data_IF_958497001665
#
_entry.id   IF_958497001665
#
_cell.length_a   1.000
_cell.length_b   1.000
_cell.length_c   1.000
_cell.angle_alpha   90.00
_cell.angle_beta   90.00
_cell.angle_gamma   90.00
#
_symmetry.space_group_name_H-M   'P 1'
#
loop_
_entity.id
_entity.type
_entity.pdbx_description
1 polymer ?
#
# COMPACT_ATOMS: atom_id res chain seq x y z
N UNK A 1 -11.03 -8.80 21.69
CA UNK A 1 -12.40 -8.24 20.48
C UNK A 1 -13.29 -9.43 21.23
N UNK A 2 -14.50 -9.32 20.76
CA UNK A 2 -15.85 -10.03 21.31
C UNK A 2 -16.58 -10.19 20.22
N UNK A 3 -17.22 -11.38 19.85
CA UNK A 3 -18.34 -11.49 18.63
C UNK A 3 -19.49 -11.29 19.23
N UNK A 4 -20.54 -10.98 19.43
CA UNK A 4 -21.80 -11.39 20.37
C UNK A 4 -23.21 -10.32 18.79
N UNK A 5 -24.03 -11.78 18.93
CA UNK A 5 -25.15 -11.80 17.72
C UNK A 5 -24.67 -11.25 16.18
N UNK A 6 -23.16 -12.14 15.59
CA UNK A 6 -22.91 -12.13 14.41
C UNK A 6 -22.46 -10.16 14.11
N UNK A 7 -22.54 -9.50 15.45
CA UNK A 7 -21.51 -8.02 15.30
C UNK A 7 -20.30 -8.48 16.04
N UNK A 8 -19.40 -7.98 15.18
CA UNK A 8 -17.39 -7.86 16.42
C UNK A 8 -17.47 -5.88 16.51
N UNK A 9 -17.56 -6.50 18.34
CA UNK A 9 -17.11 -5.05 18.77
C UNK A 9 -15.87 -4.74 18.60
N UNK A 10 -15.46 -3.65 17.95
CA UNK A 10 -13.98 -2.89 18.36
C UNK A 10 -13.58 -2.69 19.57
N UNK A 11 -12.15 -3.31 19.53
CA UNK A 11 -11.61 -2.14 21.27
C UNK A 11 -11.60 -0.84 20.95
N UNK A 12 -11.43 -0.33 21.85
CA UNK A 12 -11.34 1.15 21.90
C UNK A 12 -9.85 1.88 21.37
N UNK A 13 -9.30 0.56 21.18
CA UNK A 13 -7.81 1.76 20.20
C UNK A 13 -7.25 0.61 19.28
N UNK A 14 -6.84 0.69 17.72
CA UNK A 14 -5.69 -0.61 16.55
C UNK A 14 -5.01 0.34 16.41
N UNK A 15 -3.62 -0.31 16.94
CA UNK A 15 -2.48 0.29 16.64
C UNK A 15 -1.48 -0.97 16.31
N UNK A 16 -0.04 -0.80 15.77
CA UNK A 16 0.62 -1.76 15.46
C UNK A 16 0.78 -2.42 16.51
N UNK A 17 0.79 -1.98 17.69
CA UNK A 17 1.24 -2.69 19.34
C UNK A 17 -0.03 -3.84 19.60
N UNK A 18 -0.97 -3.57 19.20
CA UNK A 18 -2.28 -4.23 19.63
C UNK A 18 -2.80 -5.60 18.44
N UNK A 19 -2.48 -5.37 17.13
CA UNK A 19 -3.01 -5.51 16.13
C UNK A 19 -2.72 -7.17 15.85
N UNK A 20 -1.71 -7.45 16.32
CA UNK A 20 -1.23 -8.89 16.48
C UNK A 20 -1.76 -10.17 17.52
N UNK A 21 -1.90 -9.46 18.92
CA UNK A 21 -2.71 -9.77 19.68
C UNK A 21 -4.08 -9.86 19.28
N UNK A 22 -4.91 -9.20 18.61
CA UNK A 22 -6.10 -9.59 17.97
C UNK A 22 -7.13 -10.43 16.75
N UNK A 23 -5.32 -10.44 15.97
CA UNK A 23 -5.06 -11.50 14.78
C UNK A 23 -5.01 -12.80 15.46
N UNK A 24 -4.88 -12.99 16.47
CA UNK A 24 -4.48 -14.43 17.41
C UNK A 24 -6.04 -14.92 17.87
N UNK A 25 -6.69 -13.79 18.62
CA UNK A 25 -8.11 -14.05 19.37
C UNK A 25 -8.77 -14.24 18.27
N UNK A 26 -8.85 -13.70 17.04
CA UNK A 26 -10.11 -13.89 16.38
C UNK A 26 -9.22 -15.46 15.33
N UNK A 27 -8.34 -15.37 15.14
CA UNK A 27 -7.78 -17.31 14.67
C UNK A 27 -7.98 -18.36 15.32
N UNK A 28 -8.13 -17.82 16.46
CA UNK A 28 -8.93 -18.90 17.36
C UNK A 28 -10.28 -18.81 17.83
N UNK A 29 -10.71 -18.12 17.46
CA UNK A 29 -12.37 -17.74 17.33
C UNK A 29 -12.34 -18.32 16.06
N UNK A 30 -12.85 -19.80 15.82
CA UNK A 30 -13.39 -20.19 14.69
C UNK A 30 -14.92 -20.10 13.85
N UNK A 31 -14.87 -19.21 13.46
CA UNK A 31 -16.15 -19.88 12.43
C UNK A 31 -17.30 -19.03 12.80
N UNK A 32 -17.34 -17.87 13.32
CA UNK A 32 -18.62 -17.02 13.37
C UNK A 32 -18.99 -16.28 12.46
N UNK A 33 -20.15 -16.64 11.73
CA UNK A 33 -20.34 -15.53 10.73
C UNK A 33 -20.73 -14.13 11.26
N UNK A 34 -19.61 -13.25 11.03
CA UNK A 34 -20.01 -11.86 11.38
C UNK A 34 -20.10 -10.83 10.31
N UNK A 35 -21.67 -10.19 9.90
CA UNK A 35 -22.24 -9.51 9.50
C UNK A 35 -22.44 -8.53 9.53
N UNK A 36 -22.09 -7.53 11.02
CA UNK A 36 -21.49 -6.47 11.43
C UNK A 36 -20.47 -5.72 11.92
N UNK A 37 -19.22 -4.76 11.86
CA UNK A 37 -18.48 -4.47 12.22
C UNK A 37 -18.42 -3.20 13.06
N UNK A 38 -19.02 -3.15 14.58
CA UNK A 38 -19.25 -2.25 15.68
C UNK A 38 -18.05 -1.43 15.82
N UNK A 39 -17.82 -0.17 15.24
CA UNK A 39 -16.69 0.91 15.73
C UNK A 39 -16.99 1.64 17.02
N UNK A 40 -18.48 1.20 17.08
CA UNK A 40 -19.06 2.70 18.37
C UNK A 40 -17.82 2.51 19.22
N UNK A 41 -17.17 1.69 19.89
CA UNK A 41 -16.26 1.99 21.00
C UNK A 41 -14.53 2.76 20.67
N UNK A 42 -14.85 2.67 19.34
CA UNK A 42 -13.30 2.83 18.82
C UNK A 42 -13.18 4.48 18.48
N UNK A 43 -11.72 4.88 19.27
CA UNK A 43 -11.52 6.47 19.53
C UNK A 43 -10.48 6.69 18.88
N UNK A 44 -9.56 5.88 18.51
CA UNK A 44 -8.70 5.73 17.28
C UNK A 44 -7.82 4.39 16.43
N UNK A 45 -7.53 4.85 15.43
CA UNK A 45 -6.98 4.19 14.12
C UNK A 45 -6.13 4.44 13.22
N UNK A 46 -5.05 3.86 13.59
CA UNK A 46 -3.68 4.13 12.76
C UNK A 46 -3.90 3.18 11.09
N UNK A 47 -2.63 3.71 10.08
CA UNK A 47 -2.73 3.03 8.88
C UNK A 47 -2.73 1.40 8.96
N UNK A 48 -2.13 0.53 10.24
CA UNK A 48 -2.07 -0.55 10.56
C UNK A 48 -3.76 -1.29 11.01
N UNK A 49 -3.97 -0.42 11.71
CA UNK A 49 -5.86 -0.76 12.14
C UNK A 49 -6.65 -0.86 10.97
N UNK A 50 -6.01 0.43 9.87
CA UNK A 50 -6.94 0.06 8.63
C UNK A 50 -6.99 -0.83 7.76
N UNK A 51 -5.34 -1.48 7.58
CA UNK A 51 -4.68 -2.58 7.29
C UNK A 51 -5.05 -4.02 7.82
N UNK A 52 -5.89 -4.21 8.79
CA UNK A 52 -6.04 -5.12 9.86
C UNK A 52 -7.49 -5.20 9.71
N UNK A 53 -8.88 -4.13 9.51
CA UNK A 53 -10.04 -4.24 9.36
C UNK A 53 -10.15 -4.57 8.02
N UNK A 54 -9.31 -4.12 6.61
CA UNK A 54 -9.47 -4.40 5.69
C UNK A 54 -9.47 -6.23 5.56
N UNK A 55 -8.14 -6.74 6.21
CA UNK A 55 -7.96 -8.10 6.53
C UNK A 55 -9.34 -8.98 7.14
N UNK A 56 -9.87 -8.20 8.20
CA UNK A 56 -11.15 -8.65 8.68
C UNK A 56 -12.26 -8.57 8.00
N UNK A 57 -12.52 -7.85 7.21
CA UNK A 57 -13.60 -7.54 5.60
C UNK A 57 -13.32 -8.77 5.00
N UNK A 58 -12.18 -9.58 4.64
CA UNK A 58 -11.56 -10.49 3.89
C UNK A 58 -11.71 -12.11 4.25
N UNK A 59 -11.22 -12.14 6.03
CA UNK A 59 -11.40 -12.99 6.27
C UNK A 59 -13.14 -13.56 6.19
N UNK A 60 -13.79 -12.30 6.81
CA UNK A 60 -15.31 -12.92 7.18
C UNK A 60 -16.14 -12.83 5.55
N UNK A 61 -15.71 -12.32 4.59
CA UNK A 61 -16.29 -12.24 3.41
C UNK A 61 -16.19 -14.01 2.28
N UNK A 62 -14.55 -14.68 3.25
CA UNK A 62 -14.68 -15.92 2.50
C UNK A 62 -15.06 -16.86 3.55
N UNK A 63 -15.21 -16.55 4.53
CA UNK A 63 -16.31 -17.38 5.62
C UNK A 63 -17.88 -17.25 5.48
N UNK A 64 -18.72 -16.32 4.92
CA UNK A 64 -19.84 -15.81 4.40
C UNK A 64 -20.40 -17.21 3.43
N UNK A 65 -21.41 -17.73 3.44
CA UNK A 65 -22.37 -18.76 2.21
C UNK A 65 -22.23 -17.85 0.86
N UNK A 66 -21.19 -18.44 0.14
CA UNK A 66 -22.00 -17.95 -1.27
C UNK A 66 -23.41 -18.26 -1.93
N UNK A 67 -24.34 -17.27 -2.05
CA UNK A 67 -25.55 -17.67 -2.66
C UNK A 67 -25.15 -17.02 -4.30
N UNK A 68 -25.44 -18.87 -4.39
CA UNK A 68 -25.30 -19.08 -5.84
C UNK A 68 -25.89 -18.86 -7.00
N UNK A 69 -26.18 -17.44 -7.34
CA UNK A 69 -27.58 -17.26 -8.34
C UNK A 69 -27.31 -17.58 -9.59
N UNK A 70 -27.84 -19.04 -10.26
CA UNK A 70 -27.49 -19.61 -11.44
C UNK A 70 -27.60 -18.60 -13.21
N UNK A 71 -27.87 -17.52 -12.77
CA UNK A 71 -28.02 -16.46 -13.98
C UNK A 71 -26.76 -15.07 -13.62
N UNK A 72 -25.48 -15.72 -14.40
CA UNK A 72 -24.44 -14.48 -14.79
C UNK A 72 -24.31 -13.38 -13.80
N UNK A 73 -24.67 -13.19 -13.15
CA UNK A 73 -23.96 -11.77 -12.36
C UNK A 73 -23.45 -12.33 -11.08
N UNK A 74 -22.19 -12.59 -10.96
CA UNK A 74 -21.51 -13.34 -9.85
C UNK A 74 -20.76 -12.37 -9.05
N UNK A 75 -21.07 -12.41 -7.78
CA UNK A 75 -20.62 -11.75 -6.03
C UNK A 75 -21.23 -10.51 -5.75
N UNK A 76 -22.20 -11.28 -5.16
CA UNK A 76 -22.27 -10.21 -3.64
C UNK A 76 -22.22 -11.43 -2.44
N UNK A 77 -20.61 -11.43 -2.32
CA UNK A 77 -20.24 -12.06 -1.02
C UNK A 77 -20.82 -10.46 -0.10
N UNK A 78 -21.70 -11.61 1.35
CA UNK A 78 -22.20 -10.13 2.16
C UNK A 78 -20.65 -9.84 3.08
N UNK A 79 -20.23 -8.44 2.49
CA UNK A 79 -19.25 -8.04 3.18
C UNK A 79 -19.75 -7.29 4.39
N UNK A 80 -19.22 -7.41 5.27
CA UNK A 80 -19.81 -7.12 6.48
C UNK A 80 -19.76 -5.54 6.73
N UNK A 81 -21.01 -5.09 7.27
CA UNK A 81 -21.13 -3.47 7.38
C UNK A 81 -20.28 -3.08 8.47
N UNK A 82 -19.23 -2.12 8.21
CA UNK A 82 -18.86 -0.85 9.26
C UNK A 82 -20.01 -0.30 9.43
N UNK A 83 -20.66 -0.02 11.18
CA UNK A 83 -21.39 0.58 11.43
C UNK A 83 -20.62 1.42 12.80
N UNK A 84 -21.28 2.80 12.74
CA UNK A 84 -20.62 3.58 13.98
C UNK A 84 -19.10 4.28 13.96
N UNK A 85 -19.15 4.25 12.84
CA UNK A 85 -17.60 5.15 12.42
C UNK A 85 -17.64 6.63 12.90
N UNK A 86 -17.02 7.42 13.48
CA UNK A 86 -17.09 8.63 13.89
C UNK A 86 -16.34 9.32 12.63
N UNK A 87 -16.88 10.60 12.34
CA UNK A 87 -16.15 11.26 11.31
C UNK A 87 -14.39 11.42 11.06
N UNK A 88 -13.72 11.78 11.87
CA UNK A 88 -12.41 11.32 11.65
C UNK A 88 -11.49 9.94 11.70
N UNK A 89 -12.56 8.52 11.83
CA UNK A 89 -12.38 6.98 11.86
C UNK A 89 -12.39 6.98 10.45
N UNK A 90 -13.35 7.97 9.52
CA UNK A 90 -13.93 7.47 8.23
C UNK A 90 -12.70 8.24 7.60
N UNK A 91 -12.39 9.16 7.75
CA UNK A 91 -11.43 10.12 6.53
C UNK A 91 -9.78 8.74 7.03
N UNK A 92 -9.51 8.67 8.00
CA UNK A 92 -8.49 7.85 8.09
C UNK A 92 -8.48 6.53 7.93
N UNK A 93 -10.25 5.77 7.52
CA UNK A 93 -10.43 4.96 6.40
C UNK A 93 -10.06 4.81 4.95
N UNK A 94 -11.19 5.98 4.51
CA UNK A 94 -10.75 6.45 3.20
C UNK A 94 -9.72 6.43 2.72
N UNK A 95 -8.68 6.96 3.75
CA UNK A 95 -7.35 7.39 3.29
C UNK A 95 -6.34 5.84 3.10
N UNK A 96 -6.49 5.41 4.06
CA UNK A 96 -5.86 4.22 4.09
C UNK A 96 -6.41 2.73 3.05
N UNK A 97 -7.65 2.33 3.26
CA UNK A 97 -8.12 1.37 2.78
C UNK A 97 -7.84 1.24 1.60
N UNK A 98 -7.73 -0.23 1.78
CA UNK A 98 -7.24 -0.82 0.31
C UNK A 98 -8.10 -1.54 -0.51
N UNK A 99 -9.30 -1.88 0.02
CA UNK A 99 -10.34 -2.35 -0.64
C UNK A 99 -11.07 -2.43 -1.76
N UNK A 100 -10.97 -0.91 -2.30
CA UNK A 100 -11.20 -0.27 -3.61
C UNK A 100 -10.32 -0.38 -4.40
N UNK A 101 -9.28 -0.56 -4.14
CA UNK A 101 -7.58 -0.16 -5.23
C UNK A 101 -7.85 -1.48 -5.97
N UNK A 102 -7.65 -1.33 -7.30
CA UNK A 102 -7.68 -2.28 -8.44
C UNK A 102 -7.27 -3.52 -8.13
N UNK A 103 -7.33 -4.66 -7.83
CA UNK A 103 -6.74 -5.91 -7.62
C UNK A 103 -5.73 -5.93 -8.82
N UNK A 104 -4.17 -5.60 -8.24
CA UNK A 104 -3.19 -6.19 -9.32
C UNK A 104 -2.93 -7.69 -9.65
N UNK A 105 -3.22 -8.48 -10.07
CA UNK A 105 -3.64 -9.71 -10.78
C UNK A 105 -2.42 -10.20 -10.72
N UNK A 106 -1.45 -10.54 -9.56
CA UNK A 106 0.07 -10.88 -9.82
C UNK A 106 0.37 -11.18 -11.48
N UNK A 107 0.99 -11.06 -12.36
CA UNK A 107 0.96 -11.70 -13.44
C UNK A 107 1.76 -13.15 -12.97
N UNK A 108 0.96 -14.14 -13.76
CA UNK A 108 1.55 -15.37 -13.77
C UNK A 108 2.82 -15.96 -13.88
N UNK A 109 2.99 -16.40 -12.59
CA UNK A 109 3.85 -16.87 -12.23
C UNK A 109 4.44 -17.71 -13.53
N UNK A 110 5.44 -17.29 -14.70
CA UNK A 110 5.99 -17.83 -15.57
C UNK A 110 6.85 -19.33 -15.71
N UNK A 111 6.89 -20.20 -16.16
CA UNK A 111 7.49 -21.67 -15.89
C UNK A 111 9.25 -20.87 -15.71
N UNK A 112 10.25 -21.50 -15.05
CA UNK A 112 11.67 -20.75 -14.58
C UNK A 112 12.73 -20.57 -16.13
N UNK A 113 12.26 -20.64 -17.12
CA UNK A 113 12.83 -20.35 -18.09
C UNK A 113 12.19 -18.75 -18.68
N UNK A 114 10.59 -18.70 -18.64
CA UNK A 114 10.04 -17.59 -18.80
C UNK A 114 10.61 -16.35 -17.79
N UNK A 115 10.78 -16.88 -16.40
CA UNK A 115 11.55 -15.95 -15.62
C UNK A 115 13.26 -15.23 -15.40
N UNK A 116 13.55 -16.67 -15.85
CA UNK A 116 15.50 -16.35 -16.31
C UNK A 116 15.28 -15.16 -17.23
N UNK A 117 14.42 -15.83 -18.40
CA UNK A 117 14.70 -14.92 -19.87
C UNK A 117 14.17 -13.22 -20.02
N UNK A 118 12.98 -13.11 -18.57
CA UNK A 118 12.19 -11.85 -18.67
C UNK A 118 13.48 -10.86 -18.20
N UNK A 119 14.48 -11.35 -16.66
CA UNK A 119 15.24 -11.06 -15.89
C UNK A 119 16.53 -11.18 -17.00
N UNK A 120 16.96 -11.61 -18.01
CA UNK A 120 18.18 -11.51 -19.01
C UNK A 120 17.43 -10.52 -19.69
N UNK A 121 16.18 -10.36 -19.99
CA UNK A 121 16.32 -8.82 -20.79
C UNK A 121 15.95 -7.46 -20.36
N UNK A 122 15.35 -8.32 -19.02
CA UNK A 122 15.24 -6.59 -18.23
C UNK A 122 16.92 -6.42 -17.68
N UNK A 123 18.28 -6.87 -17.85
CA UNK A 123 18.97 -6.82 -17.13
C UNK A 123 19.79 -6.52 -18.56
N UNK A 124 19.86 -6.89 -19.57
CA UNK A 124 20.16 -6.38 -20.78
C UNK A 124 20.06 -4.82 -21.30
N UNK A 125 18.45 -4.30 -20.97
CA UNK A 125 18.05 -3.45 -21.54
C UNK A 125 18.42 -2.40 -20.40
N UNK A 126 18.24 -2.75 -19.27
CA UNK A 126 18.72 -1.81 -17.60
C UNK A 126 19.88 -1.86 -18.28
N UNK A 127 21.36 -2.82 -18.79
CA UNK A 127 22.57 -2.45 -18.51
C UNK A 127 23.23 -1.38 -19.96
N UNK A 128 22.06 -1.32 -20.79
CA UNK A 128 22.04 -0.39 -22.15
C UNK A 128 21.95 0.56 -21.55
N UNK A 129 20.74 0.84 -21.10
CA UNK A 129 20.75 2.27 -20.58
C UNK A 129 21.37 2.89 -19.44
N UNK A 130 22.37 2.25 -18.66
CA UNK A 130 22.99 2.43 -17.77
C UNK A 130 24.48 2.96 -18.79
N UNK A 131 24.88 2.51 -19.56
CA UNK A 131 25.76 2.34 -20.91
C UNK A 131 25.50 4.05 -21.14
N UNK A 132 24.32 4.49 -21.94
CA UNK A 132 24.14 5.30 -21.99
C UNK A 132 24.42 6.66 -21.20
N UNK A 133 24.00 6.05 -20.02
CA UNK A 133 23.75 7.91 -18.76
C UNK A 133 25.81 7.46 -18.43
N UNK A 134 26.24 6.48 -18.64
CA UNK A 134 27.94 6.58 -18.37
C UNK A 134 28.40 7.42 -19.48
N UNK A 135 28.04 6.57 -20.71
CA UNK A 135 28.54 7.16 -21.90
C UNK A 135 28.16 9.26 -21.93
N UNK A 136 27.03 9.37 -21.09
CA UNK A 136 26.70 11.16 -21.09
C UNK A 136 27.46 11.67 -20.33
N UNK A 137 27.50 11.17 -18.82
CA UNK A 137 28.36 11.20 -18.05
C UNK A 137 29.82 11.15 -17.94
N UNK A 138 30.42 10.68 -18.36
CA UNK A 138 31.93 10.62 -18.67
C UNK A 138 32.20 11.83 -19.81
N UNK A 139 30.84 12.08 -21.11
CA UNK A 139 31.21 13.02 -22.19
C UNK A 139 30.88 14.52 -21.44
N UNK A 140 29.92 14.61 -20.59
CA UNK A 140 29.96 15.92 -19.52
C UNK A 140 31.09 16.06 -18.36
N UNK A 141 30.91 15.24 -18.36
CA UNK A 141 32.21 15.57 -17.09
C UNK A 141 33.71 16.13 -17.42
N UNK A 142 33.98 15.03 -18.88
CA UNK A 142 35.47 15.81 -19.70
C UNK A 142 35.21 16.75 -20.29
N UNK A 143 34.18 16.56 -21.10
CA UNK A 143 34.55 17.67 -22.29
C UNK A 143 33.46 18.74 -21.74
N UNK A 144 32.43 18.48 -21.32
CA UNK A 144 31.27 19.07 -20.69
C UNK A 144 31.83 20.63 -19.64
N UNK A 145 32.95 19.83 -18.87
CA UNK A 145 34.01 20.72 -18.13
C UNK A 145 34.51 22.21 -18.85
N UNK A 146 34.88 21.81 -20.25
CA UNK A 146 35.83 22.69 -21.04
C UNK A 146 34.93 23.68 -22.25
N UNK A 147 33.55 22.63 -22.89
CA UNK A 147 32.89 23.34 -23.37
C UNK A 147 32.12 24.08 -22.34
N UNK A 148 32.19 25.74 -22.49
CA UNK A 148 31.07 26.95 -21.76
C UNK A 148 30.02 27.14 -22.71
N UNK A 149 30.04 26.52 -24.06
CA UNK A 149 29.12 26.94 -24.58
C UNK A 149 27.64 26.13 -24.55
N UNK A 150 26.56 27.14 -23.83
CA UNK A 150 25.27 26.68 -23.01
C UNK A 150 25.11 26.53 -22.06
N UNK A 151 26.31 26.81 -20.97
CA UNK A 151 26.29 26.88 -20.00
C UNK A 151 25.84 28.38 -19.13
N UNK A 152 24.75 28.29 -18.36
CA UNK A 152 24.31 30.15 -17.96
C UNK A 152 25.13 30.52 -17.01
N UNK A 153 26.04 31.34 -16.36
CA UNK A 153 26.79 31.27 -16.02
C UNK A 153 26.26 31.66 -14.54
N UNK A 154 26.69 30.65 -13.33
CA UNK A 154 26.29 31.02 -11.97
C UNK A 154 25.28 29.65 -11.56
N UNK A 155 24.95 28.72 -12.89
CA UNK A 155 24.13 27.42 -12.57
C UNK A 155 24.46 26.84 -11.24
N UNK A 156 25.49 26.33 -11.27
CA UNK A 156 25.98 25.28 -10.22
C UNK A 156 25.78 25.79 -8.85
N UNK A 157 25.88 27.51 -8.57
CA UNK A 157 25.34 28.05 -7.67
C UNK A 157 23.68 28.00 -7.00
N UNK A 158 23.27 27.90 -8.29
CA UNK A 158 21.52 28.10 -7.99
C UNK A 158 20.90 26.33 -8.48
N UNK A 159 21.91 25.97 -8.88
CA UNK A 159 20.93 24.74 -8.69
C UNK A 159 21.39 23.57 -7.08
N UNK A 160 22.94 23.64 -6.24
CA UNK A 160 23.12 23.71 -5.26
C UNK A 160 22.07 24.07 -4.18
N UNK A 161 21.94 25.52 -4.72
CA UNK A 161 20.71 26.13 -3.42
C UNK A 161 19.44 25.52 -4.03
N UNK A 162 19.29 25.50 -5.14
CA UNK A 162 17.41 24.81 -5.19
C UNK A 162 17.33 23.58 -4.40
N UNK A 163 18.54 22.68 -4.94
CA UNK A 163 18.59 21.22 -3.94
C UNK A 163 18.98 21.22 -2.27
N UNK A 164 19.84 21.96 -2.01
CA UNK A 164 19.57 22.57 -0.62
C UNK A 164 17.97 23.14 0.09
N UNK A 165 17.75 23.81 -0.23
CA UNK A 165 16.51 24.29 -0.21
C UNK A 165 14.84 23.30 -0.03
N UNK A 166 15.24 22.48 -1.16
CA UNK A 166 14.21 22.07 -1.54
C UNK A 166 13.93 20.41 -0.42
N UNK A 167 15.48 20.31 -0.32
CA UNK A 167 15.94 18.97 0.60
C UNK A 167 15.70 19.50 1.97
N UNK A 168 15.11 20.92 2.44
CA UNK A 168 15.23 21.19 4.01
C UNK A 168 14.06 20.86 4.88
N UNK A 169 12.65 21.07 3.86
CA UNK A 169 11.27 20.39 4.31
C UNK A 169 11.45 18.89 5.03
N UNK A 170 12.07 18.62 3.78
CA UNK A 170 12.20 16.51 4.57
C UNK A 170 12.77 16.51 5.10
N UNK A 171 13.96 17.09 5.62
CA UNK A 171 15.18 16.71 6.62
C UNK A 171 14.43 17.26 7.97
N UNK A 172 13.37 18.27 8.10
CA UNK A 172 13.19 18.62 8.94
C UNK A 172 11.38 17.51 9.58
N UNK A 173 11.00 17.34 8.86
CA UNK A 173 10.18 16.17 9.09
C UNK A 173 10.35 14.93 9.94
N UNK A 174 11.79 15.10 9.42
CA UNK A 174 12.27 13.67 9.75
C UNK A 174 13.12 13.36 11.01
N UNK A 175 13.45 14.63 11.44
CA UNK A 175 14.37 15.07 13.12
C UNK A 175 13.04 15.48 14.02
#
# INVERSE_FOLDING_TARGET
MIIKNKTLILPQKLDKSNITGFLKEIALQKSEIVEEIDAGNLEMIDSAGVAFLDKLMEIFTAHSPQIINLNSELFTAHSPQIINLNSELEQSYQTFSSLELPIQLKAKQGNIFILLGENFYAWLESSKQAFYLLADIFYWSFVGVFNKKGQRKGSVTQQGLLIGADALPIILLLS
#
